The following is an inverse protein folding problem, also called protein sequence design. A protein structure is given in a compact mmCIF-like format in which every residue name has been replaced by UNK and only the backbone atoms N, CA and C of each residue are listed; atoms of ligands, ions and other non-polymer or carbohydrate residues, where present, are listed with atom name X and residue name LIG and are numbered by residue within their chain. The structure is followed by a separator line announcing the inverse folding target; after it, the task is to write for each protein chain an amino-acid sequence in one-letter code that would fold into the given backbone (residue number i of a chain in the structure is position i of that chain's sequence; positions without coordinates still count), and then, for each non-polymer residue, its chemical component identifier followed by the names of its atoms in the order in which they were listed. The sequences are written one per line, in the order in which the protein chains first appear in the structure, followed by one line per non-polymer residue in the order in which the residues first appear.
data_IF_817142111901
#
_entry.id   IF_817142111901
#
_cell.length_a   1.000
_cell.length_b   1.000
_cell.length_c   1.000
_cell.angle_alpha   90.00
_cell.angle_beta   90.00
_cell.angle_gamma   90.00
#
_symmetry.space_group_name_H-M   'P 1'
#
loop_
_entity.id
_entity.type
_entity.pdbx_description
1 polymer ?
#
# COMPACT_ATOMS: atom_id res chain seq x y z
N UNK A 1 4.31 5.86 -28.38
CA UNK A 1 3.97 7.61 -27.58
C UNK A 1 4.87 7.22 -26.46
N UNK A 2 6.04 7.33 -25.92
CA UNK A 2 6.50 7.16 -24.45
C UNK A 2 5.75 8.23 -23.32
N UNK A 3 5.32 7.47 -22.58
CA UNK A 3 4.50 8.54 -21.40
C UNK A 3 4.73 8.01 -19.93
N UNK A 4 6.60 9.18 -19.77
CA UNK A 4 7.40 8.87 -18.75
C UNK A 4 6.17 9.66 -17.88
N UNK A 5 5.66 10.58 -18.19
CA UNK A 5 4.49 11.59 -16.98
C UNK A 5 3.95 10.49 -16.00
N UNK A 6 3.83 9.13 -16.54
CA UNK A 6 2.82 8.68 -15.24
C UNK A 6 3.79 7.97 -14.34
N UNK A 7 4.95 8.10 -14.32
CA UNK A 7 6.02 7.87 -13.42
C UNK A 7 6.63 8.59 -12.33
N UNK A 8 6.73 9.91 -13.60
CA UNK A 8 6.94 11.25 -12.43
C UNK A 8 5.26 11.97 -11.64
N UNK A 9 4.45 11.60 -12.55
CA UNK A 9 3.19 12.44 -11.41
C UNK A 9 2.93 10.97 -10.37
N UNK A 10 3.26 9.99 -10.34
CA UNK A 10 2.79 9.14 -9.31
C UNK A 10 3.98 8.83 -8.30
N UNK A 11 5.26 9.02 -8.50
CA UNK A 11 6.15 9.46 -7.55
C UNK A 11 5.82 10.12 -7.07
N UNK A 12 5.60 11.66 -7.53
CA UNK A 12 5.04 12.91 -6.90
C UNK A 12 3.84 12.45 -5.80
N UNK A 13 2.64 11.59 -6.49
CA UNK A 13 1.62 11.51 -5.59
C UNK A 13 1.98 10.28 -3.92
N UNK A 14 2.89 9.91 -4.35
CA UNK A 14 3.89 8.67 -3.14
C UNK A 14 4.73 9.81 -2.15
N UNK A 15 5.25 10.84 -3.24
CA UNK A 15 5.92 12.19 -2.07
C UNK A 15 5.12 13.18 -1.68
N UNK A 16 3.99 13.55 -2.19
CA UNK A 16 3.00 14.74 -1.58
C UNK A 16 2.36 13.50 -0.28
N UNK A 17 2.38 12.39 -0.22
CA UNK A 17 2.15 11.86 0.93
C UNK A 17 3.04 11.46 2.43
N UNK A 18 4.12 11.15 2.02
CA UNK A 18 5.50 11.37 2.87
C UNK A 18 5.28 12.66 2.93
N UNK A 19 5.73 13.31 2.56
CA UNK A 19 5.40 14.95 2.19
C UNK A 19 4.34 15.13 3.28
N UNK A 20 3.21 14.80 3.35
CA UNK A 20 2.12 15.38 4.32
C UNK A 20 1.89 15.16 5.65
N UNK A 21 3.05 13.58 5.53
CA UNK A 21 3.61 13.15 6.86
C UNK A 21 4.68 13.29 7.37
N UNK A 22 5.52 14.05 6.71
CA UNK A 22 6.55 14.99 6.63
C UNK A 22 6.61 16.21 7.33
N UNK A 23 5.63 17.14 6.88
CA UNK A 23 5.37 18.40 6.48
C UNK A 23 4.84 18.97 7.27
N UNK A 24 3.51 18.71 8.03
CA UNK A 24 2.35 19.69 8.48
C UNK A 24 2.15 19.27 9.92
N UNK A 25 2.66 18.88 11.34
CA UNK A 25 2.01 18.80 12.19
C UNK A 25 2.74 18.17 13.52
N UNK A 26 4.01 17.96 13.87
CA UNK A 26 4.43 17.38 15.07
C UNK A 26 5.47 18.16 15.66
N UNK A 27 6.28 18.61 14.89
CA UNK A 27 8.07 18.96 15.68
C UNK A 27 8.53 20.22 15.13
N UNK A 28 8.52 21.08 15.75
CA UNK A 28 9.09 22.40 15.40
C UNK A 28 10.98 22.31 15.19
N UNK A 29 11.62 21.24 15.95
CA UNK A 29 12.98 21.28 16.10
C UNK A 29 12.90 20.29 14.79
N UNK A 30 12.21 19.67 13.90
CA UNK A 30 13.01 18.86 12.51
C UNK A 30 12.53 19.80 11.95
N UNK A 31 11.34 20.81 11.54
CA UNK A 31 11.83 21.85 10.87
C UNK A 31 12.47 22.89 11.09
N UNK A 32 13.59 23.57 11.88
CA UNK A 32 14.58 24.00 11.82
C UNK A 32 16.00 22.95 11.21
N UNK A 33 16.17 21.85 11.49
CA UNK A 33 16.90 21.13 10.93
C UNK A 33 16.88 20.79 10.17
N UNK A 34 15.46 20.77 9.07
CA UNK A 34 15.17 20.58 7.71
C UNK A 34 15.64 21.76 7.29
N UNK A 35 15.44 22.90 7.70
CA UNK A 35 15.93 24.28 6.78
C UNK A 35 16.95 24.63 7.02
N UNK A 36 18.10 24.01 8.12
CA UNK A 36 19.55 24.09 8.15
C UNK A 36 19.66 22.87 6.92
N UNK A 37 19.55 22.02 6.60
CA UNK A 37 19.85 20.92 5.71
C UNK A 37 19.73 21.50 4.28
N UNK A 38 18.61 22.26 4.26
CA UNK A 38 18.43 22.91 2.73
C UNK A 38 19.55 23.89 2.14
N UNK A 39 19.28 24.63 3.47
CA UNK A 39 20.59 25.97 3.78
C UNK A 39 22.10 25.25 3.48
N UNK A 40 22.33 24.10 3.64
CA UNK A 40 23.71 23.76 3.40
C UNK A 40 23.94 23.88 1.86
N UNK A 41 25.39 23.95 2.02
CA UNK A 41 25.73 24.67 0.56
C UNK A 41 25.82 23.18 -0.72
N UNK A 42 25.66 22.18 -0.12
CA UNK A 42 25.22 20.80 -1.23
C UNK A 42 24.41 20.49 -1.34
N UNK A 43 23.53 21.24 -0.63
CA UNK A 43 21.62 20.94 -1.11
C UNK A 43 21.67 22.14 -2.01
N UNK A 44 22.62 23.02 -2.37
CA UNK A 44 21.95 24.39 -3.23
C UNK A 44 20.52 24.89 -3.14
N UNK A 45 19.92 25.14 -1.92
CA UNK A 45 18.66 25.46 -1.34
C UNK A 45 18.02 24.87 -1.94
N UNK A 46 17.70 23.53 -2.43
CA UNK A 46 16.83 23.01 -3.33
C UNK A 46 16.29 22.43 -1.80
N UNK A 47 14.79 21.95 -2.24
CA UNK A 47 14.08 20.88 -1.21
C UNK A 47 14.57 19.79 -1.44
N UNK A 48 14.52 18.83 -0.10
CA UNK A 48 15.15 17.34 -0.20
C UNK A 48 13.47 16.46 -1.25
N UNK A 49 12.10 17.34 -1.45
CA UNK A 49 11.95 16.73 -2.49
C UNK A 49 12.41 16.69 -4.17
N UNK A 50 13.01 17.90 -4.05
CA UNK A 50 13.71 17.81 -5.58
C UNK A 50 14.96 16.44 -5.78
N UNK A 51 15.41 16.55 -4.70
CA UNK A 51 16.58 15.18 -4.66
C UNK A 51 15.98 14.21 -4.88
N UNK A 52 14.97 13.60 -4.09
CA UNK A 52 13.97 12.55 -4.02
C UNK A 52 14.30 12.24 -6.10
N UNK A 53 13.58 13.70 -6.06
CA UNK A 53 13.13 13.43 -8.12
C UNK A 53 14.06 13.03 -8.58
N UNK A 54 15.41 13.36 -8.40
CA UNK A 54 16.71 13.07 -9.31
C UNK A 54 16.71 11.72 -10.08
N UNK A 55 16.26 10.60 -9.09
CA UNK A 55 16.50 9.28 -9.83
C UNK A 55 15.57 9.04 -11.14
N UNK A 56 14.37 9.54 -10.63
CA UNK A 56 13.29 9.48 -11.64
C UNK A 56 13.74 10.62 -12.96
N UNK A 57 13.85 11.53 -13.09
CA UNK A 57 14.53 11.93 -13.68
C UNK A 57 15.39 12.02 -14.84
N UNK A 58 16.29 11.22 -13.43
CA UNK A 58 17.85 10.62 -14.64
C UNK A 58 17.28 9.43 -15.43
N UNK A 59 16.34 8.46 -14.73
CA UNK A 59 16.30 7.22 -15.56
C UNK A 59 15.51 7.36 -17.46
N UNK A 60 14.80 8.50 -16.85
CA UNK A 60 13.54 9.01 -18.31
C UNK A 60 14.35 9.89 -19.11
N UNK A 61 15.35 10.58 -18.34
CA UNK A 61 16.06 11.48 -19.46
C UNK A 61 17.49 11.03 -20.51
N UNK A 62 18.03 9.43 -19.78
CA UNK A 62 18.57 8.63 -20.41
C UNK A 62 18.63 8.55 -21.76
N UNK A 63 16.98 7.39 -21.96
CA UNK A 63 17.26 7.37 -23.54
C UNK A 63 17.10 8.05 -24.37
N UNK A 64 16.33 9.42 -24.19
CA UNK A 64 17.03 10.81 -24.84
C UNK A 64 17.89 11.33 -25.74
N UNK A 65 19.08 10.98 -24.33
CA UNK A 65 20.08 11.31 -24.46
C UNK A 65 20.28 10.23 -25.43
N UNK A 66 20.40 8.93 -25.63
CA UNK A 66 21.19 8.17 -26.30
C UNK A 66 20.17 8.08 -27.92
N UNK A 67 18.94 8.48 -27.59
CA UNK A 67 18.26 8.36 -29.04
C UNK A 67 19.29 9.50 -30.02
N UNK A 68 19.52 10.62 -29.58
CA UNK A 68 20.24 11.54 -29.80
C UNK A 68 21.69 11.15 -30.53
N UNK A 69 22.14 10.64 -29.55
CA UNK A 69 23.30 10.22 -29.48
C UNK A 69 24.47 8.99 -30.62
N UNK A 70 22.26 7.87 -31.09
CA UNK A 70 22.20 7.36 -32.20
C UNK A 70 21.87 8.19 -33.26
N UNK A 71 21.25 9.50 -33.25
CA UNK A 71 20.53 9.97 -34.60
C UNK A 71 21.82 10.46 -35.07
N UNK A 72 23.20 11.03 -34.72
CA UNK A 72 24.26 11.97 -34.95
C UNK A 72 25.32 10.60 -34.83
N UNK A 73 25.23 9.61 -35.34
CA UNK A 73 26.25 8.34 -35.30
C UNK A 73 26.24 7.85 -36.68
N UNK A 74 27.56 7.74 -37.32
CA UNK A 74 27.55 7.01 -38.60
C UNK A 74 26.98 5.50 -38.63
N UNK A 75 26.25 5.01 -39.10
CA UNK A 75 25.91 3.65 -39.22
C UNK A 75 26.75 2.56 -39.95
N UNK A 76 27.94 2.77 -39.92
CA UNK A 76 29.14 2.02 -40.40
C UNK A 76 30.68 2.45 -39.26
N UNK A 77 30.04 2.97 -38.07
CA UNK A 77 31.12 2.89 -36.87
C UNK A 77 30.84 1.77 -35.70
N UNK A 78 31.96 0.94 -35.52
CA UNK A 78 31.65 -0.13 -34.68
C UNK A 78 31.33 -0.03 -33.21
N UNK A 79 30.64 1.74 -33.07
CA UNK A 79 30.17 1.87 -32.03
C UNK A 79 28.71 2.50 -32.23
N UNK A 80 28.30 2.34 -33.34
CA UNK A 80 26.74 2.42 -33.58
C UNK A 80 26.24 1.58 -32.65
N UNK A 81 26.76 0.27 -33.09
CA UNK A 81 25.75 -1.43 -32.56
C UNK A 81 25.50 -1.07 -31.16
N UNK A 82 26.69 -0.56 -30.19
CA UNK A 82 26.93 -0.58 -28.67
C UNK A 82 25.91 0.57 -27.84
N UNK A 83 25.97 1.64 -28.97
CA UNK A 83 25.15 2.95 -28.37
C UNK A 83 23.19 2.53 -28.99
N UNK A 84 23.24 1.71 -30.05
CA UNK A 84 21.74 1.06 -30.36
C UNK A 84 21.73 0.39 -29.11
N UNK A 85 22.36 -0.63 -28.62
CA UNK A 85 21.87 -1.76 -27.60
C UNK A 85 21.98 -0.66 -26.11
N UNK A 86 22.84 -0.09 -25.89
CA UNK A 86 22.69 0.48 -24.93
C UNK A 86 21.47 1.40 -24.67
N UNK A 87 20.79 2.11 -25.55
CA UNK A 87 19.67 2.64 -26.06
C UNK A 87 18.45 2.03 -25.88
N UNK A 88 18.79 0.50 -26.32
CA UNK A 88 17.29 -0.29 -26.74
C UNK A 88 17.37 -1.03 -24.60
N UNK A 89 18.51 -1.02 -24.13
CA UNK A 89 18.04 -1.76 -22.52
C UNK A 89 18.02 -0.35 -21.74
N UNK A 90 18.10 1.08 -22.22
CA UNK A 90 17.84 2.06 -21.34
C UNK A 90 15.83 2.16 -21.65
N UNK A 91 15.68 1.96 -23.11
CA UNK A 91 14.16 1.84 -23.06
C UNK A 91 13.51 1.26 -22.27
N UNK A 92 14.21 -0.57 -22.37
CA UNK A 92 13.62 -1.69 -21.78
C UNK A 92 13.59 -1.73 -20.09
N UNK A 93 14.64 -0.37 -19.69
CA UNK A 93 14.53 -0.03 -18.28
C UNK A 93 13.56 0.94 -17.81
N UNK A 94 13.38 2.06 -18.26
CA UNK A 94 12.03 2.69 -18.36
C UNK A 94 10.64 2.29 -18.19
N UNK A 95 10.63 1.20 -19.15
CA UNK A 95 9.03 0.45 -19.29
C UNK A 95 9.28 -0.93 -18.43
N UNK A 96 10.47 -0.91 -17.63
CA UNK A 96 10.30 -2.08 -16.27
C UNK A 96 9.44 -1.24 -15.05
N UNK A 97 10.75 0.06 -14.84
CA UNK A 97 9.87 0.84 -14.09
C UNK A 97 9.06 1.37 -14.21
N UNK A 98 8.44 1.69 -14.98
CA UNK A 98 6.93 2.29 -15.19
C UNK A 98 5.90 1.36 -14.64
N UNK A 99 6.21 -0.15 -15.22
CA UNK A 99 5.71 -1.73 -15.27
C UNK A 99 5.44 -1.93 -13.50
N UNK A 100 6.76 -1.64 -12.98
CA UNK A 100 6.91 -2.06 -11.62
C UNK A 100 5.96 -1.09 -10.31
N UNK A 101 6.19 0.37 -10.83
CA UNK A 101 5.30 1.55 -10.09
C UNK A 101 3.76 1.35 -10.55
N UNK A 102 3.45 0.84 -12.21
CA UNK A 102 1.91 0.43 -12.24
C UNK A 102 1.55 -1.01 -11.21
N UNK A 103 2.36 -2.15 -11.38
CA UNK A 103 2.08 -3.55 -10.24
C UNK A 103 2.05 -2.67 -9.18
N UNK A 104 3.24 -2.23 -8.88
CA UNK A 104 3.12 -1.70 -7.04
C UNK A 104 1.76 -1.44 -6.57
N UNK A 105 1.08 -0.79 -7.56
CA UNK A 105 0.03 0.43 -7.29
C UNK A 105 -1.28 -0.41 -7.97
N UNK A 106 -0.98 -1.71 -8.44
CA UNK A 106 -2.27 -2.46 -9.20
C UNK A 106 -2.59 -4.00 -8.50
N UNK A 107 -1.93 -4.51 -8.00
CA UNK A 107 -2.08 -5.88 -7.30
C UNK A 107 -2.35 -5.32 -5.64
N UNK A 108 -2.17 -4.27 -5.66
CA UNK A 108 -2.59 -3.56 -4.24
C UNK A 108 -2.98 -2.26 -4.59
N UNK A 109 -4.07 -2.06 -4.56
CA UNK A 109 -4.24 -0.40 -4.67
C UNK A 109 -4.06 -0.25 -3.44
N UNK A 110 -3.72 1.16 -2.85
CA UNK A 110 -3.07 1.82 -1.78
C UNK A 110 -4.12 0.98 -0.45
N UNK A 111 -3.56 0.33 0.16
CA UNK A 111 -4.21 -0.40 1.27
C UNK A 111 -4.88 0.10 1.91
N UNK A 112 -6.07 0.51 1.91
CA UNK A 112 -7.18 1.05 2.63
C UNK A 112 -7.95 0.19 4.25
N UNK A 113 -7.62 1.42 5.05
CA UNK A 113 -8.51 0.67 6.25
C UNK A 113 -10.07 0.77 6.16
N UNK A 114 -11.00 -0.42 6.11
CA UNK A 114 -12.14 -0.39 6.15
C UNK A 114 -12.90 -0.54 7.49
N UNK A 115 -12.54 -1.46 7.88
CA UNK A 115 -13.33 -1.81 9.66
C UNK A 115 -12.52 -1.96 10.64
N UNK A 116 -12.92 -1.77 11.74
CA UNK A 116 -12.05 -2.37 13.12
C UNK A 116 -13.39 -2.55 14.15
N UNK A 117 -12.77 -3.45 14.73
CA UNK A 117 -13.72 -3.65 16.02
C UNK A 117 -13.29 -4.98 16.74
N UNK A 118 -14.21 -5.30 17.95
CA UNK A 118 -14.23 -6.33 19.18
C UNK A 118 -14.92 -7.64 18.63
N UNK A 119 -14.08 -8.71 18.71
CA UNK A 119 -14.47 -10.04 18.30
C UNK A 119 -14.61 -11.06 19.02
N UNK A 120 -15.61 -11.48 19.60
CA UNK A 120 -15.06 -12.98 20.35
C UNK A 120 -14.62 -14.06 19.86
N UNK A 121 -14.18 -15.19 19.74
CA UNK A 121 -14.05 -16.52 19.29
C UNK A 121 -15.31 -17.36 20.11
N UNK A 122 -15.94 -17.68 19.29
CA UNK A 122 -17.06 -18.88 19.68
C UNK A 122 -16.49 -19.99 20.68
N UNK A 123 -15.74 -20.41 20.53
CA UNK A 123 -15.82 -21.90 21.32
C UNK A 123 -15.04 -21.30 22.52
N UNK A 124 -14.14 -20.10 23.06
CA UNK A 124 -13.30 -19.77 24.12
C UNK A 124 -13.11 -18.40 24.80
N UNK A 125 -14.69 -17.87 23.96
CA UNK A 125 -15.07 -16.65 24.30
C UNK A 125 -14.12 -15.59 24.46
N UNK A 126 -12.70 -15.94 23.42
CA UNK A 126 -11.39 -14.94 23.97
C UNK A 126 -11.87 -13.60 23.56
N UNK A 127 -11.75 -12.64 23.98
CA UNK A 127 -11.69 -11.34 23.25
C UNK A 127 -10.35 -11.08 22.01
N UNK A 128 -10.40 -10.82 20.83
CA UNK A 128 -9.76 -10.65 20.06
C UNK A 128 -10.13 -9.05 19.20
N UNK A 129 -9.24 -8.51 18.58
CA UNK A 129 -9.60 -7.06 17.51
C UNK A 129 -9.26 -7.75 15.97
N UNK A 130 -10.76 -7.50 15.44
CA UNK A 130 -10.66 -7.42 14.51
C UNK A 130 -9.92 -6.44 13.59
N UNK A 131 -9.33 -5.98 12.51
CA UNK A 131 -8.65 -5.26 11.62
C UNK A 131 -9.19 -5.82 10.24
N UNK A 132 -10.20 -4.81 9.32
CA UNK A 132 -10.08 -5.24 8.12
C UNK A 132 -9.68 -4.27 7.84
N UNK A 133 -8.85 -4.76 6.13
CA UNK A 133 -8.40 -3.99 5.24
C UNK A 133 -8.58 -4.70 4.04
N UNK A 134 -8.46 -3.70 3.08
CA UNK A 134 -9.19 -4.09 1.53
C UNK A 134 -8.28 -4.88 0.87
N UNK A 135 -7.30 -5.87 1.60
CA UNK A 135 -6.61 -7.05 1.02
C UNK A 135 -6.33 -8.10 2.03
N UNK A 136 -6.33 -8.10 3.65
CA UNK A 136 -6.37 -8.79 4.47
C UNK A 136 -7.37 -8.38 5.68
N UNK A 137 -7.47 -9.09 6.25
CA UNK A 137 -8.37 -9.47 7.79
C UNK A 137 -7.40 -9.61 8.73
N UNK A 138 -7.21 -8.87 9.66
CA UNK A 138 -6.56 -9.35 11.32
C UNK A 138 -7.28 -9.68 11.70
N UNK A 139 -6.68 -10.64 12.70
CA UNK A 139 -7.07 -10.92 14.35
C UNK A 139 -6.01 -10.55 15.31
N UNK A 140 -5.97 -9.64 16.16
CA UNK A 140 -5.17 -9.57 17.30
C UNK A 140 -5.66 -9.71 18.78
N UNK A 141 -4.85 -9.89 19.44
CA UNK A 141 -5.54 -9.82 20.57
C UNK A 141 -4.63 -8.38 22.05
N UNK A 142 -5.65 -7.77 22.58
CA UNK A 142 -4.85 -6.92 23.26
C UNK A 142 -3.98 -7.45 24.41
N UNK A 143 -3.08 -6.60 24.48
CA UNK A 143 -2.09 -6.74 25.63
C UNK A 143 -1.95 -6.39 27.22
N UNK A 144 -2.92 -5.37 27.26
CA UNK A 144 -3.94 -4.70 28.23
C UNK A 144 -5.14 -4.95 27.78
N UNK A 145 -6.20 -5.49 29.21
CA UNK A 145 -7.47 -5.46 29.40
C UNK A 145 -8.10 -4.33 28.72
N UNK A 146 -8.67 -3.79 27.77
CA UNK A 146 -9.65 -2.67 27.16
C UNK A 146 -10.90 -2.63 28.24
N UNK A 147 -11.15 -1.44 28.92
CA UNK A 147 -11.88 -1.49 30.46
C UNK A 147 -13.27 -1.39 29.71
N UNK A 148 -13.28 -0.94 28.51
CA UNK A 148 -14.53 -0.57 27.71
C UNK A 148 -14.93 -1.12 26.53
N UNK A 149 -15.07 -2.48 26.12
CA UNK A 149 -15.32 -2.88 24.69
C UNK A 149 -16.48 -2.38 23.86
N UNK A 150 -17.70 -1.83 24.61
CA UNK A 150 -18.47 -1.09 24.11
C UNK A 150 -18.30 -0.11 22.93
N UNK A 151 -17.58 1.06 23.65
CA UNK A 151 -16.66 2.40 23.11
C UNK A 151 -16.05 2.73 22.65
N UNK A 152 -14.86 1.62 22.42
CA UNK A 152 -13.47 1.59 22.27
C UNK A 152 -13.64 1.29 20.25
N UNK A 153 -13.68 2.63 19.75
CA UNK A 153 -13.70 2.47 18.54
C UNK A 153 -12.07 2.95 18.38
N UNK A 154 -11.63 1.63 18.09
CA UNK A 154 -10.12 1.64 17.35
C UNK A 154 -9.98 2.24 16.16
N UNK A 155 -9.34 3.36 16.52
CA UNK A 155 -9.12 4.44 15.52
C UNK A 155 -7.78 4.65 15.30
N UNK A 156 -6.86 4.97 14.26
CA UNK A 156 -5.80 5.63 13.96
C UNK A 156 -4.94 6.53 15.20
N UNK A 157 -5.55 6.17 16.13
CA UNK A 157 -4.85 8.10 17.14
C UNK A 157 -4.80 6.94 18.40
N UNK A 158 -4.91 5.41 18.59
CA UNK A 158 -5.04 4.83 20.11
C UNK A 158 -3.73 4.15 19.71
N UNK A 159 -2.91 4.28 21.23
CA UNK A 159 -1.80 3.80 21.68
C UNK A 159 -2.03 2.22 22.11
N UNK A 160 -2.40 1.76 21.63
CA UNK A 160 -2.86 0.41 21.92
C UNK A 160 -2.14 -0.97 21.51
N UNK A 161 -0.98 -1.49 22.50
CA UNK A 161 -0.33 -2.62 22.04
C UNK A 161 -0.91 -3.68 21.47
N UNK A 162 -0.99 -4.43 20.40
CA UNK A 162 -1.92 -5.32 19.76
C UNK A 162 -0.65 -6.56 19.69
N UNK A 163 -0.87 -7.93 19.82
CA UNK A 163 -0.27 -9.19 19.65
C UNK A 163 -0.91 -9.64 18.44
N UNK A 164 -0.63 -9.96 17.63
CA UNK A 164 -0.92 -10.95 16.24
C UNK A 164 -1.51 -12.59 16.82
N UNK A 165 -3.12 -12.54 16.82
CA UNK A 165 -3.64 -13.73 17.24
C UNK A 165 -3.17 -15.15 16.08
N UNK A 166 -3.23 -14.76 14.74
CA UNK A 166 -3.06 -15.19 13.60
C UNK A 166 -2.56 -15.41 12.62
N UNK A 167 -1.42 -15.49 11.23
CA UNK A 167 -1.41 -15.24 10.46
C UNK A 167 -2.53 -14.02 9.67
N UNK A 168 -2.41 -13.05 8.85
CA UNK A 168 -3.36 -12.17 8.05
C UNK A 168 -4.32 -13.57 7.04
N UNK A 169 -5.70 -13.01 6.86
CA UNK A 169 -6.29 -13.90 6.28
C UNK A 169 -6.96 -12.98 4.97
N UNK A 170 -6.14 -13.57 3.91
CA UNK A 170 -6.33 -13.10 2.93
C UNK A 170 -7.98 -12.77 2.11
N UNK A 171 -8.35 -11.37 2.16
CA UNK A 171 -9.78 -11.49 1.44
C UNK A 171 -10.17 -12.43 0.39
N UNK A 172 -9.11 -12.10 -0.63
CA UNK A 172 -9.29 -12.92 -1.72
C UNK A 172 -9.93 -14.66 -1.57
N UNK A 173 -10.02 -14.57 -0.49
CA UNK A 173 -10.02 -16.41 -0.02
C UNK A 173 -10.58 -17.18 1.04
N UNK A 174 -11.36 -15.55 1.28
CA UNK A 174 -12.25 -15.60 3.03
C UNK A 174 -13.68 -15.93 1.94
N UNK A 175 -14.19 -16.70 2.64
CA UNK A 175 -15.92 -17.20 2.76
C UNK A 175 -16.05 -16.58 3.98
N UNK A 176 -17.59 -16.10 3.99
CA UNK A 176 -18.56 -15.58 4.90
C UNK A 176 -19.56 -16.25 5.07
N UNK A 177 -19.53 -17.04 6.43
CA UNK A 177 -20.72 -18.03 7.00
C UNK A 177 -21.96 -17.19 7.47
N UNK A 178 -22.75 -16.96 7.43
CA UNK A 178 -23.74 -16.88 8.30
C UNK A 178 -23.73 -17.78 9.33
N UNK A 179 -23.80 -17.41 10.26
CA UNK A 179 -24.77 -18.73 11.76
C UNK A 179 -25.60 -18.52 12.41
N UNK A 180 -26.46 -19.19 12.61
CA UNK A 180 -27.67 -19.38 13.36
C UNK A 180 -27.98 -19.24 14.60
N UNK A 181 -26.85 -18.76 15.19
CA UNK A 181 -26.17 -18.98 16.78
C UNK A 181 -25.97 -17.32 16.97
N UNK A 182 -26.31 -16.85 18.02
CA UNK A 182 -26.12 -15.54 18.97
C UNK A 182 -25.16 -14.54 18.11
N UNK A 183 -25.50 -13.87 17.19
CA UNK A 183 -24.80 -12.84 16.48
C UNK A 183 -22.90 -13.47 16.20
N UNK A 184 -23.22 -14.51 15.77
CA UNK A 184 -22.13 -15.43 15.31
C UNK A 184 -22.10 -15.66 13.74
N UNK A 185 -20.72 -15.56 13.48
CA UNK A 185 -20.24 -15.44 11.57
C UNK A 185 -19.11 -16.53 11.53
N UNK A 186 -19.48 -17.18 10.38
CA UNK A 186 -17.88 -17.92 10.19
C UNK A 186 -17.05 -17.26 9.05
N UNK A 187 -15.76 -17.66 9.72
CA UNK A 187 -14.66 -17.16 8.80
C UNK A 187 -14.18 -18.41 8.00
N UNK A 188 -14.13 -18.87 6.53
CA UNK A 188 -13.46 -20.06 6.33
C UNK A 188 -12.49 -19.91 4.97
N UNK A 189 -11.22 -20.31 5.34
CA UNK A 189 -10.24 -19.76 4.77
C UNK A 189 -9.74 -21.21 3.98
N UNK A 190 -9.48 -21.53 2.97
CA UNK A 190 -9.20 -23.35 2.97
C UNK A 190 -9.74 -23.66 3.63
N UNK A 191 -9.19 -24.62 4.33
CA UNK A 191 -9.54 -26.00 5.03
C UNK A 191 -9.90 -25.48 6.77
N UNK A 192 -9.46 -24.14 6.78
CA UNK A 192 -9.72 -23.69 8.45
C UNK A 192 -11.05 -22.50 7.83
N UNK A 193 -11.60 -22.81 9.35
CA UNK A 193 -12.88 -22.55 10.40
C UNK A 193 -12.58 -21.80 11.15
N UNK A 194 -12.78 -20.40 11.14
CA UNK A 194 -13.06 -19.76 12.53
C UNK A 194 -14.41 -19.15 12.65
N UNK A 195 -14.61 -19.57 13.82
CA UNK A 195 -16.41 -18.96 14.62
C UNK A 195 -15.64 -17.70 15.22
N UNK A 196 -16.31 -16.88 14.68
CA UNK A 196 -16.62 -15.69 15.62
C UNK A 196 -17.69 -14.78 15.81
N UNK A 197 -17.68 -14.63 16.87
CA UNK A 197 -19.54 -13.95 17.91
C UNK A 197 -18.62 -12.01 18.00
N UNK A 198 -19.96 -11.43 17.22
CA UNK A 198 -19.51 -9.93 17.23
C UNK A 198 -20.64 -9.24 18.51
N UNK A 199 -19.89 -8.14 19.47
CA UNK A 199 -20.96 -7.66 20.42
C UNK A 199 -22.62 -7.80 19.78
N UNK A 200 -22.85 -7.71 18.98
CA UNK A 200 -24.00 -6.52 18.81
C UNK A 200 -24.51 -7.25 16.67
N UNK A 201 -26.13 -7.60 16.81
CA UNK A 201 -26.53 -7.99 15.55
C UNK A 201 -26.35 -7.06 14.35
N UNK A 202 -25.79 -5.59 14.88
CA UNK A 202 -25.57 -4.58 13.94
C UNK A 202 -23.91 -4.91 13.34
N UNK A 203 -23.17 -5.08 14.20
CA UNK A 203 -22.23 -5.06 14.36
C UNK A 203 -21.82 -6.21 13.74
N UNK A 204 -22.62 -7.49 13.93
CA UNK A 204 -22.10 -8.86 13.04
C UNK A 204 -22.65 -8.42 11.25
N UNK A 205 -23.70 -7.67 11.25
CA UNK A 205 -24.07 -7.68 9.51
C UNK A 205 -23.14 -6.48 9.02
N UNK A 206 -22.53 -5.53 9.67
CA UNK A 206 -21.83 -4.56 9.16
C UNK A 206 -20.08 -5.67 9.17
N UNK A 207 -19.85 -6.41 9.94
CA UNK A 207 -18.91 -7.09 9.21
C UNK A 207 -18.80 -8.28 8.36
N UNK A 208 -20.38 -8.60 7.93
CA UNK A 208 -20.36 -9.83 7.23
C UNK A 208 -19.81 -9.01 5.41
N UNK A 209 -21.15 -7.79 5.64
CA UNK A 209 -21.51 -7.24 3.92
C UNK A 209 -20.33 -6.15 4.23
N UNK A 210 -19.19 -5.66 4.84
CA UNK A 210 -17.81 -4.55 4.62
C UNK A 210 -16.91 -6.53 4.07
N UNK A 211 -16.93 -7.32 4.76
CA UNK A 211 -16.26 -8.61 3.72
C UNK A 211 -16.58 -9.33 2.97
N UNK A 212 -17.82 -9.45 2.82
CA UNK A 212 -18.42 -9.95 1.21
C UNK A 212 -17.81 -8.40 -0.02
N UNK A 213 -18.39 -7.27 0.34
CA UNK A 213 -18.28 -6.26 -0.63
C UNK A 213 -16.39 -6.29 -0.75
N UNK A 214 -15.49 -6.30 -0.21
CA UNK A 214 -14.37 -6.04 -0.45
C UNK A 214 -14.16 -7.51 -1.12
N UNK A 215 -14.38 -8.69 -1.06
CA UNK A 215 -14.15 -10.00 -2.04
C UNK A 215 -14.73 -9.99 -3.04
N UNK A 216 -15.55 -9.12 -3.15
CA UNK A 216 -15.91 -9.09 -4.80
C UNK A 216 -15.44 -8.21 -5.17
N UNK A 217 -14.64 -6.93 -4.76
CA UNK A 217 -14.47 -5.68 -5.47
C UNK A 217 -12.76 -6.55 -5.62
N UNK A 218 -12.35 -7.52 -5.09
CA UNK A 218 -11.30 -8.20 -5.15
C UNK A 218 -10.64 -9.23 -6.11
N UNK A 219 -12.67 -9.79 -6.49
CA UNK A 219 -12.45 -10.61 -7.98
C UNK A 219 -12.49 -9.44 -9.18
N UNK A 220 -12.90 -8.61 -9.05
CA UNK A 220 -13.28 -7.65 -10.41
C UNK A 220 -11.90 -7.38 -11.15
N UNK A 221 -11.01 -7.35 -9.91
CA UNK A 221 -9.63 -6.50 -10.10
C UNK A 221 -8.41 -7.44 -10.93
N UNK A 222 -9.38 -8.71 -10.87
CA UNK A 222 -8.11 -9.33 -12.02
C UNK A 222 -8.25 -9.20 -13.42
N UNK A 223 -7.13 -9.38 -13.91
CA UNK A 223 -6.88 -8.58 -15.58
C UNK A 223 -6.95 -10.19 -16.17
N UNK A 224 -8.05 -9.84 -16.96
CA UNK A 224 -8.49 -10.44 -18.04
C UNK A 224 -7.22 -10.74 -19.05
N UNK A 225 -6.28 -11.75 -19.12
CA UNK A 225 -5.38 -11.68 -20.03
C UNK A 225 -5.82 -11.72 -21.16
N UNK A 226 -5.88 -10.39 -21.63
CA UNK A 226 -6.15 -10.59 -23.73
C UNK A 226 -4.95 -10.05 -23.87
#
# INVERSE_FOLDING_TARGET
MFAPQLIQEKFFAKESTIWRSLSERANPEFRKTYRACCQHGFAKGVSLSYHLLLPMARITRYPLIFEKMVKYSSAESQQYESLQNAYQLLKALCARTNAGVYLAHREIGARSFVHAGILYKTKSNRMLVGLLYSDFLLLATPNHPILEPDFAKITKNTDISLTLYKTPLMVKNLMVLPSSEDNSFQLKTGDFVTSLKAPNSSARILWMTNAEEIRMNSHLKQPTLH
#
